data_IF_073742765921
#
_entry.id   IF_073742765921
#
_cell.length_a   1.000
_cell.length_b   1.000
_cell.length_c   1.000
_cell.angle_alpha   90.00
_cell.angle_beta   90.00
_cell.angle_gamma   90.00
#
_symmetry.space_group_name_H-M   'P 1'
#
loop_
_entity.id
_entity.type
_entity.pdbx_description
1 polymer ?
#
# COMPACT_ATOMS: atom_id res chain seq x y z
N UNK A 1 6.69 -1.38 12.89
CA UNK A 1 6.63 -1.17 11.56
C UNK A 1 7.69 -0.10 11.49
N UNK A 2 7.13 1.09 11.85
CA UNK A 2 8.62 2.25 11.82
C UNK A 2 9.50 1.58 11.96
N UNK A 3 10.50 1.23 12.95
CA UNK A 3 11.40 0.61 13.78
C UNK A 3 12.02 -0.84 12.96
N UNK A 4 11.19 -1.41 12.29
CA UNK A 4 11.91 -2.44 11.37
C UNK A 4 12.01 -1.62 9.93
N UNK A 5 11.40 -0.67 9.53
CA UNK A 5 11.54 -0.07 8.49
C UNK A 5 13.10 1.27 8.72
N UNK A 6 13.35 1.54 9.53
CA UNK A 6 14.36 2.27 10.12
C UNK A 6 15.45 1.44 10.34
N UNK A 7 15.63 0.24 11.16
CA UNK A 7 16.31 -0.82 10.91
C UNK A 7 17.21 -1.89 9.31
N UNK A 8 16.14 -1.89 8.63
CA UNK A 8 16.09 -2.19 7.76
C UNK A 8 16.97 -1.27 6.31
N UNK A 9 16.66 0.01 6.46
CA UNK A 9 17.17 1.60 6.05
C UNK A 9 18.67 1.46 6.54
N UNK A 10 18.81 1.23 7.93
CA UNK A 10 20.30 1.52 8.00
C UNK A 10 21.15 0.17 7.89
N UNK A 11 20.68 -1.28 7.90
CA UNK A 11 21.45 -2.26 7.67
C UNK A 11 21.90 -2.41 5.99
N UNK A 12 20.65 -1.89 5.27
CA UNK A 12 20.68 -1.47 3.87
C UNK A 12 22.07 -0.53 3.53
N UNK A 13 21.56 0.44 4.07
CA UNK A 13 22.92 1.78 3.92
C UNK A 13 24.33 0.78 4.80
N UNK A 14 24.71 0.26 5.74
CA UNK A 14 25.76 0.46 6.21
C UNK A 14 26.40 -1.17 5.52
N UNK A 15 25.43 -1.84 5.01
CA UNK A 15 25.96 -3.48 4.21
C UNK A 15 26.74 -2.59 2.71
N UNK A 16 25.68 -1.92 2.00
CA UNK A 16 25.61 -1.79 0.77
C UNK A 16 26.48 -0.71 -0.11
N UNK A 17 26.51 0.39 1.09
CA UNK A 17 26.96 2.13 1.12
C UNK A 17 28.31 2.02 1.82
N UNK A 18 28.17 2.00 3.14
CA UNK A 18 29.36 1.96 3.86
C UNK A 18 30.32 1.41 3.76
N UNK A 19 30.47 -0.49 4.04
CA UNK A 19 31.61 -1.15 3.67
C UNK A 19 32.34 -1.18 5.27
N UNK A 20 31.98 -0.38 6.14
CA UNK A 20 32.93 -0.20 7.02
C UNK A 20 33.81 0.96 6.98
N UNK A 21 33.68 2.10 6.00
CA UNK A 21 34.30 3.51 5.96
C UNK A 21 34.21 4.52 7.61
N UNK A 22 33.03 3.88 8.41
CA UNK A 22 33.23 4.77 9.95
C UNK A 22 32.29 5.40 9.61
N UNK A 23 31.52 6.32 8.40
CA UNK A 23 30.61 6.69 8.64
C UNK A 23 29.52 6.38 9.67
N UNK A 24 28.67 6.67 9.78
CA UNK A 24 27.19 7.07 10.80
C UNK A 24 26.67 6.90 9.77
N UNK A 25 25.17 6.10 10.93
CA UNK A 25 24.00 6.21 9.91
C UNK A 25 23.36 6.78 11.18
N UNK A 26 21.96 7.90 10.72
CA UNK A 26 21.63 8.58 12.09
C UNK A 26 20.10 8.74 11.65
N UNK A 27 18.90 8.82 12.20
CA UNK A 27 17.53 9.30 12.16
C UNK A 27 17.32 10.35 12.71
N UNK A 28 17.82 11.25 13.51
CA UNK A 28 17.27 12.27 14.10
C UNK A 28 17.03 13.52 13.09
N UNK A 29 16.69 14.30 13.67
CA UNK A 29 15.97 15.60 12.98
C UNK A 29 16.88 16.63 12.78
N UNK A 30 17.55 16.83 11.21
CA UNK A 30 19.16 17.18 10.81
C UNK A 30 18.44 18.63 11.51
N UNK A 31 18.71 19.35 12.81
CA UNK A 31 18.69 20.87 12.88
C UNK A 31 19.57 21.23 12.66
N UNK A 32 19.87 22.82 13.35
CA UNK A 32 21.17 23.55 13.04
C UNK A 32 22.26 23.03 14.40
N UNK A 33 21.41 23.26 15.75
CA UNK A 33 21.93 22.30 17.12
C UNK A 33 22.80 21.20 17.11
N UNK A 34 21.91 20.12 15.71
CA UNK A 34 22.07 19.07 15.71
C UNK A 34 23.31 18.65 14.78
N UNK A 35 23.51 19.47 13.56
CA UNK A 35 24.50 19.58 12.84
C UNK A 35 25.91 20.42 13.52
N UNK A 36 25.70 21.45 13.46
CA UNK A 36 26.78 22.35 14.73
C UNK A 36 27.86 20.87 15.39
N UNK A 37 26.81 20.34 16.01
CA UNK A 37 28.11 18.89 17.04
C UNK A 37 28.10 17.73 16.19
N UNK A 38 28.51 17.87 14.93
CA UNK A 38 29.00 16.84 14.04
C UNK A 38 30.18 16.75 13.97
N UNK A 39 31.16 16.00 14.30
CA UNK A 39 32.31 16.19 13.40
C UNK A 39 33.06 14.61 13.08
N UNK A 40 31.82 13.92 12.64
CA UNK A 40 32.48 12.72 11.69
C UNK A 40 31.21 12.45 10.96
N UNK A 41 31.42 11.89 9.97
CA UNK A 41 31.17 11.74 8.49
C UNK A 41 29.76 11.25 9.03
N UNK A 42 29.05 11.85 7.95
CA UNK A 42 27.20 11.15 8.52
C UNK A 42 26.16 11.01 7.59
N UNK A 43 25.62 9.90 7.54
CA UNK A 43 23.85 9.97 6.32
C UNK A 43 22.89 9.78 7.71
N UNK A 44 22.49 10.72 7.04
CA UNK A 44 21.35 11.21 8.31
C UNK A 44 19.99 11.05 7.23
N UNK A 45 18.62 10.14 7.93
CA UNK A 45 17.90 9.25 7.22
C UNK A 45 16.74 10.26 8.52
N UNK A 46 15.89 10.90 8.39
CA UNK A 46 14.56 11.85 8.92
C UNK A 46 13.71 11.34 7.99
N UNK A 47 13.37 10.50 9.34
CA UNK A 47 11.25 10.54 9.02
C UNK A 47 10.52 11.95 8.97
N UNK A 48 10.28 12.68 7.58
CA UNK A 48 9.56 13.52 7.72
C UNK A 48 7.85 13.67 7.70
N UNK A 49 7.70 12.51 7.22
CA UNK A 49 5.93 12.28 6.63
C UNK A 49 5.86 10.97 6.54
N UNK A 50 4.45 10.88 7.46
CA UNK A 50 4.13 9.39 7.65
C UNK A 50 2.27 9.56 7.24
N UNK A 51 1.88 8.55 6.39
CA UNK A 51 0.65 8.61 5.42
C UNK A 51 -0.05 7.63 5.54
N UNK A 52 -1.02 7.34 5.29
CA UNK A 52 -2.20 5.91 4.66
C UNK A 52 -2.19 6.03 3.85
N UNK A 53 -1.59 4.91 2.54
CA UNK A 53 -2.11 4.72 1.10
C UNK A 53 -3.71 4.88 1.14
N UNK A 54 -4.58 5.78 1.16
CA UNK A 54 -5.73 5.59 1.29
C UNK A 54 -6.17 4.92 0.17
N UNK A 55 -5.43 5.04 -1.36
CA UNK A 55 -5.93 3.79 -2.48
C UNK A 55 -5.41 2.37 -2.07
N UNK A 56 -4.90 1.70 -1.36
CA UNK A 56 -4.83 0.50 -1.08
C UNK A 56 -5.63 0.10 0.34
N UNK A 57 -6.27 1.15 0.64
CA UNK A 57 -7.58 0.62 1.51
C UNK A 57 -8.31 -0.37 1.03
N UNK A 58 -8.27 -1.38 1.93
CA UNK A 58 -9.58 -2.47 1.59
C UNK A 58 -10.64 -1.92 2.68
N UNK A 59 -12.14 -2.09 2.49
CA UNK A 59 -12.99 -2.08 3.53
C UNK A 59 -13.91 -3.71 3.68
N UNK A 60 -14.28 -3.58 5.09
CA UNK A 60 -15.19 -5.07 5.21
C UNK A 60 -13.69 -5.93 6.40
N UNK A 61 -14.53 -6.69 6.35
CA UNK A 61 -14.06 -7.94 6.97
C UNK A 61 -13.77 -8.67 6.14
N UNK A 62 -12.08 -9.57 6.84
CA UNK A 62 -11.55 -10.90 6.14
C UNK A 62 -11.97 -12.00 7.00
N UNK A 63 -12.70 -13.09 6.81
CA UNK A 63 -12.71 -14.41 7.75
C UNK A 63 -11.43 -15.28 7.62
N UNK A 64 -11.48 -15.59 8.73
CA UNK A 64 -10.33 -16.45 8.97
C UNK A 64 -11.05 -17.49 9.11
N UNK A 65 -10.35 -18.83 8.56
CA UNK A 65 -11.11 -20.28 8.24
C UNK A 65 -10.38 -21.09 9.13
N UNK A 66 -11.20 -22.40 9.69
CA UNK A 66 -10.37 -23.71 10.15
C UNK A 66 -10.29 -24.17 9.06
N UNK A 67 -9.67 -25.49 9.81
CA UNK A 67 -9.64 -27.00 8.59
C UNK A 67 -10.78 -27.43 8.09
N UNK A 68 -11.78 -26.99 8.76
CA UNK A 68 -13.00 -27.56 8.54
C UNK A 68 -13.96 -26.61 7.82
N UNK A 69 -13.07 -25.52 7.15
CA UNK A 69 -13.24 -24.54 6.65
C UNK A 69 -14.70 -23.64 7.19
N UNK A 70 -14.73 -23.32 8.12
CA UNK A 70 -15.51 -23.07 8.69
C UNK A 70 -15.02 -21.29 9.34
N UNK A 71 -15.97 -20.22 9.59
CA UNK A 71 -15.18 -18.61 9.84
C UNK A 71 -15.29 -19.01 10.86
N UNK A 72 -14.14 -18.82 11.87
CA UNK A 72 -13.75 -18.85 13.34
C UNK A 72 -13.51 -17.44 13.82
N UNK A 73 -13.14 -16.62 12.99
CA UNK A 73 -12.78 -15.28 13.04
C UNK A 73 -13.23 -14.50 12.16
N UNK A 74 -12.68 -13.32 12.26
CA UNK A 74 -12.92 -11.48 11.17
C UNK A 74 -12.29 -10.84 11.47
N UNK A 75 -11.00 -10.41 10.85
CA UNK A 75 -10.17 -9.35 10.90
C UNK A 75 -10.55 -8.21 9.69
N UNK A 76 -10.26 -6.82 10.06
CA UNK A 76 -10.40 -5.81 9.32
C UNK A 76 -8.86 -6.08 8.14
N UNK A 77 -8.76 -5.63 6.96
CA UNK A 77 -7.60 -6.19 5.85
C UNK A 77 -6.41 -5.01 6.55
N UNK A 78 -5.24 -5.26 6.41
CA UNK A 78 -4.26 -4.50 6.77
C UNK A 78 -4.04 -2.87 6.28
N UNK A 79 -3.65 -2.58 6.52
CA UNK A 79 -3.46 -1.03 5.94
C UNK A 79 -1.73 -0.58 5.81
N UNK A 80 -1.68 0.16 4.52
CA UNK A 80 -0.58 0.77 4.20
C UNK A 80 -0.29 2.01 4.67
N UNK A 81 1.09 1.79 4.88
CA UNK A 81 1.42 3.47 5.04
C UNK A 81 2.57 3.88 4.14
N UNK A 82 2.59 4.58 3.69
CA UNK A 82 3.71 5.62 2.95
C UNK A 82 4.72 6.53 4.18
N UNK A 83 5.79 6.02 4.23
CA UNK A 83 6.92 6.80 5.37
C UNK A 83 7.80 7.50 4.46
N UNK A 84 7.91 8.61 4.13
CA UNK A 84 8.91 9.53 3.53
C UNK A 84 9.79 10.53 4.26
N UNK A 85 10.97 9.68 3.51
CA UNK A 85 12.31 9.98 4.27
C UNK A 85 13.22 10.81 3.61
N UNK A 86 14.04 11.98 4.38
CA UNK A 86 14.78 13.18 3.75
C UNK A 86 16.65 12.43 4.01
N UNK A 87 17.35 11.94 3.40
CA UNK A 87 18.21 11.72 3.32
C UNK A 87 19.45 12.86 2.79
N UNK A 88 20.36 13.05 4.08
CA UNK A 88 21.19 13.68 3.67
C UNK A 88 22.35 13.53 4.09
N UNK A 89 23.65 13.92 3.48
CA UNK A 89 25.04 13.41 4.05
C UNK A 89 25.54 14.82 4.57
N UNK A 90 26.47 14.67 5.68
CA UNK A 90 27.05 15.24 6.63
C UNK A 90 28.90 15.29 6.40
N UNK A 91 29.61 15.59 5.97
CA UNK A 91 31.28 15.96 6.15
C UNK A 91 32.00 17.13 5.84
N UNK A 92 32.83 17.03 5.90
CA UNK A 92 33.67 18.19 5.84
C UNK A 92 33.72 18.74 4.64
N UNK A 93 34.01 18.19 3.77
CA UNK A 93 33.69 18.47 2.53
C UNK A 93 32.55 18.32 1.32
N UNK A 94 32.59 19.52 0.90
CA UNK A 94 30.63 19.28 -0.59
C UNK A 94 30.86 18.21 -0.81
N UNK A 95 31.82 18.09 -1.75
CA UNK A 95 32.09 17.02 -2.76
C UNK A 95 32.49 15.13 -2.29
N UNK A 96 32.29 15.34 -0.95
CA UNK A 96 32.31 13.97 -0.11
C UNK A 96 31.22 13.67 0.40
N UNK A 97 30.34 14.78 0.87
CA UNK A 97 28.93 14.57 0.77
C UNK A 97 27.80 14.04 -0.53
N UNK A 98 28.51 14.66 -1.63
CA UNK A 98 27.98 14.43 -2.92
C UNK A 98 28.13 13.36 -3.69
N UNK A 99 29.75 12.70 -3.02
CA UNK A 99 29.79 11.49 -3.50
C UNK A 99 28.83 10.51 -2.71
N UNK A 100 28.93 10.36 -1.27
CA UNK A 100 28.10 9.52 -0.56
C UNK A 100 26.39 9.83 -0.72
N UNK A 101 25.73 11.05 -0.92
CA UNK A 101 24.25 11.05 -1.58
C UNK A 101 24.24 9.70 -2.62
N UNK A 102 25.47 10.02 -3.28
CA UNK A 102 25.39 9.35 -5.20
C UNK A 102 25.70 8.09 -4.59
N UNK A 103 26.24 7.67 -4.10
CA UNK A 103 26.66 6.23 -3.63
C UNK A 103 25.22 5.29 -2.82
N UNK A 104 24.55 6.18 -1.60
CA UNK A 104 23.03 5.85 -1.20
C UNK A 104 22.14 5.95 -2.61
N UNK A 105 21.94 7.02 -3.25
CA UNK A 105 21.50 6.83 -4.82
C UNK A 105 21.10 5.81 -5.55
N UNK A 106 22.54 5.52 -5.70
CA UNK A 106 22.59 4.32 -6.40
C UNK A 106 22.36 3.06 -5.87
N UNK A 107 22.84 2.96 -4.68
CA UNK A 107 22.35 1.42 -3.46
C UNK A 107 20.76 1.20 -3.98
N UNK A 108 19.95 2.56 -3.46
CA UNK A 108 18.19 2.55 -3.02
C UNK A 108 17.57 2.15 -4.68
N UNK A 109 18.56 2.89 -5.95
CA UNK A 109 18.11 2.83 -7.20
C UNK A 109 17.52 1.07 -7.74
N UNK A 110 18.93 0.62 -7.16
CA UNK A 110 18.99 -1.52 -7.53
C UNK A 110 17.81 -2.14 -7.15
N UNK A 111 16.97 -1.44 -5.70
CA UNK A 111 15.61 -2.11 -5.37
C UNK A 111 14.07 -1.64 -5.93
N UNK A 112 13.69 -2.51 -5.90
CA UNK A 112 12.44 -1.89 -6.39
C UNK A 112 11.58 -2.25 -4.58
N UNK A 113 11.79 -2.95 -4.45
CA UNK A 113 11.52 -3.47 -2.45
C UNK A 113 12.90 -3.56 -1.84
N UNK A 114 12.64 -3.21 -0.67
CA UNK A 114 13.10 -2.92 0.34
C UNK A 114 13.53 -5.18 0.43
N UNK A 115 15.13 -5.31 0.40
CA UNK A 115 15.40 -6.49 0.61
C UNK A 115 14.98 -7.35 1.93
N UNK A 116 14.61 -8.67 1.27
CA UNK A 116 13.70 -9.86 2.42
C UNK A 116 14.36 -10.03 3.25
N UNK A 117 15.76 -10.16 3.47
CA UNK A 117 16.68 -10.54 4.09
C UNK A 117 16.76 -9.22 5.65
N UNK A 118 16.64 -8.31 5.23
CA UNK A 118 16.23 -7.24 5.94
C UNK A 118 14.63 -6.94 6.52
N UNK A 119 14.13 -7.75 6.45
CA UNK A 119 12.35 -7.49 6.98
C UNK A 119 12.56 -8.17 8.00
N UNK A 120 12.12 -7.60 9.38
CA UNK A 120 11.62 -8.26 10.09
C UNK A 120 10.20 -7.83 11.01
N UNK A 121 9.58 -8.55 11.67
CA UNK A 121 8.64 -8.35 12.66
C UNK A 121 7.08 -8.35 11.31
N UNK A 122 6.15 -7.05 11.41
CA UNK A 122 5.16 -7.07 10.68
C UNK A 122 5.51 -7.16 9.37
N UNK A 123 6.61 -6.74 8.93
CA UNK A 123 7.30 -6.26 7.26
C UNK A 123 7.72 -7.97 6.45
N UNK A 124 7.94 -8.67 7.34
CA UNK A 124 8.48 -10.12 6.98
C UNK A 124 7.09 -10.90 5.75
N UNK A 125 5.79 -10.43 6.46
CA UNK A 125 4.67 -10.92 6.06
C UNK A 125 4.09 -10.50 4.50
N UNK A 126 4.85 -9.38 3.98
CA UNK A 126 4.64 -8.27 2.66
C UNK A 126 5.29 -7.82 2.36
N UNK A 127 5.31 -7.41 0.68
CA UNK A 127 6.80 -6.99 0.64
C UNK A 127 6.67 -5.03 0.99
N UNK A 128 7.84 -4.37 1.03
CA UNK A 128 7.62 -2.98 1.36
C UNK A 128 8.45 -2.29 0.06
N UNK A 129 7.30 -1.94 -1.06
CA UNK A 129 7.69 -1.11 -1.80
C UNK A 129 9.13 0.19 -1.33
N UNK A 130 9.89 0.56 -1.85
CA UNK A 130 10.42 1.45 -2.09
C UNK A 130 10.69 2.34 -3.09
N UNK A 131 10.91 4.01 -3.18
CA UNK A 131 11.68 4.48 -4.18
C UNK A 131 12.12 6.12 -3.61
N UNK A 132 13.26 6.20 -4.53
CA UNK A 132 13.98 7.38 -4.41
C UNK A 132 13.82 8.69 -5.08
N UNK A 133 14.54 9.74 -4.81
CA UNK A 133 14.87 10.87 -5.71
C UNK A 133 13.38 11.21 -6.74
N UNK A 134 12.16 10.67 -6.02
CA UNK A 134 10.91 11.56 -6.74
C UNK A 134 10.71 12.82 -6.18
N UNK A 135 9.60 13.44 -7.01
CA UNK A 135 9.25 15.14 -6.55
C UNK A 135 8.44 14.43 -5.44
N UNK A 136 8.42 14.97 -4.30
CA UNK A 136 7.48 14.77 -3.14
C UNK A 136 6.01 15.15 -2.94
N UNK A 137 4.98 14.81 -2.50
CA UNK A 137 3.86 15.29 -2.94
C UNK A 137 3.55 16.67 -2.94
N UNK A 138 3.00 17.25 -3.38
CA UNK A 138 2.54 18.66 -3.70
C UNK A 138 2.63 19.77 -2.44
N UNK A 139 1.74 19.17 -1.25
CA UNK A 139 1.39 19.26 -0.10
C UNK A 139 2.35 19.20 0.76
N UNK A 140 3.77 19.20 0.63
CA UNK A 140 4.87 18.97 1.54
C UNK A 140 5.88 19.46 0.67
N UNK A 141 6.40 20.51 0.69
CA UNK A 141 7.86 20.72 -0.17
C UNK A 141 8.81 20.80 1.12
N UNK A 142 10.20 20.61 0.78
CA UNK A 142 11.65 20.47 0.54
C UNK A 142 11.44 21.78 1.88
N UNK A 143 11.77 23.24 0.86
CA UNK A 143 11.87 24.13 1.33
C UNK A 143 10.99 24.24 3.47
N UNK A 144 10.01 23.81 3.10
CA UNK A 144 9.33 23.94 4.26
C UNK A 144 10.11 23.30 5.46
N UNK A 145 9.65 21.85 5.16
CA UNK A 145 10.72 20.91 6.10
C UNK A 145 12.11 21.87 6.51
N UNK A 146 12.35 21.81 5.52
CA UNK A 146 14.01 22.70 6.09
C UNK A 146 14.17 24.16 6.52
N UNK A 147 12.99 25.20 6.54
CA UNK A 147 12.49 25.84 7.38
C UNK A 147 11.97 25.59 8.24
N UNK A 148 11.17 24.73 8.82
CA UNK A 148 10.79 23.72 10.05
C UNK A 148 11.84 23.38 10.76
N UNK A 149 12.95 23.21 10.15
CA UNK A 149 14.51 22.69 11.28
C UNK A 149 15.24 23.31 11.27
N UNK A 150 14.80 25.05 11.18
CA UNK A 150 15.97 25.79 11.05
C UNK A 150 17.24 25.99 10.67
N UNK A 151 17.40 24.76 9.86
CA UNK A 151 18.52 24.84 8.99
C UNK A 151 18.85 25.78 7.88
N UNK A 152 19.98 25.37 7.09
CA UNK A 152 20.44 25.54 6.00
C UNK A 152 20.11 24.28 4.77
N UNK A 153 19.24 24.61 3.66
CA UNK A 153 18.91 23.67 2.36
C UNK A 153 20.16 22.94 2.15
N UNK A 154 20.39 21.47 2.56
CA UNK A 154 21.54 20.99 2.09
C UNK A 154 20.70 19.89 0.98
N UNK A 155 21.64 19.15 -0.22
CA UNK A 155 21.61 18.65 -0.98
C UNK A 155 20.60 17.22 -0.32
N UNK A 156 19.25 17.13 -0.71
CA UNK A 156 18.53 16.04 -0.03
C UNK A 156 17.91 14.89 -1.21
N UNK A 157 17.95 13.25 -0.87
CA UNK A 157 17.32 12.96 -1.64
C UNK A 157 16.16 12.34 -0.53
N UNK A 158 14.99 11.83 -1.54
CA UNK A 158 13.55 11.74 -0.85
C UNK A 158 13.61 10.33 -1.21
N UNK A 159 13.43 9.45 0.09
CA UNK A 159 13.32 7.75 -0.29
C UNK A 159 11.76 7.41 0.96
N UNK A 160 11.07 6.97 -0.47
CA UNK A 160 10.12 6.77 0.25
C UNK A 160 9.62 5.24 0.14
N UNK A 161 8.70 4.60 1.37
CA UNK A 161 8.51 3.38 2.12
C UNK A 161 7.08 2.76 2.23
N UNK A 162 6.72 2.31 1.22
CA UNK A 162 5.08 1.90 1.43
C UNK A 162 5.89 0.46 2.91
N UNK A 163 5.05 0.95 3.78
CA UNK A 163 5.08 -0.50 4.62
C UNK A 163 3.70 -0.71 5.26
N UNK A 164 2.93 -2.38 4.73
CA UNK A 164 2.22 -2.65 5.71
C UNK A 164 2.16 -3.00 7.16
N UNK A 165 1.07 -2.08 7.55
CA UNK A 165 0.56 -2.44 9.14
C UNK A 165 -0.48 -3.18 9.50
N UNK A 166 -0.35 -4.44 9.96
CA UNK A 166 -1.56 -5.16 10.56
C UNK A 166 -2.16 -4.76 11.80
N UNK A 167 -3.71 -4.54 11.87
CA UNK A 167 -4.16 -3.91 13.05
C UNK A 167 -4.12 -4.66 14.64
N UNK A 168 -3.74 -6.08 14.12
CA UNK A 168 -4.16 -7.09 15.29
C UNK A 168 -5.14 -7.35 15.62
N UNK A 169 -6.41 -6.68 15.53
CA UNK A 169 -8.35 -6.51 15.33
C UNK A 169 -8.47 -7.64 15.06
N UNK A 170 -8.90 -9.15 15.99
CA UNK A 170 -9.50 -9.93 15.72
C UNK A 170 -11.34 -10.47 16.18
N UNK A 171 -11.97 -10.64 15.54
CA UNK A 171 -13.25 -10.64 16.05
C UNK A 171 -13.66 -12.35 15.87
N UNK A 172 -13.74 -12.92 16.73
CA UNK A 172 -14.33 -14.42 17.02
C UNK A 172 -16.10 -13.94 16.58
N UNK A 173 -16.12 -15.30 15.44
CA UNK A 173 -17.36 -15.45 15.64
C UNK A 173 -18.26 -16.05 16.39
N UNK A 174 -19.55 -15.95 16.74
CA UNK A 174 -20.36 -16.78 17.41
C UNK A 174 -20.69 -18.10 16.93
N UNK A 175 -21.08 -19.15 17.93
CA UNK A 175 -21.34 -20.43 17.29
C UNK A 175 -21.86 -20.72 16.14
N UNK A 176 -21.86 -22.03 15.49
CA UNK A 176 -22.81 -21.77 14.34
C UNK A 176 -23.82 -22.53 14.58
N UNK A 177 -24.72 -21.39 13.80
CA UNK A 177 -25.90 -21.23 13.69
C UNK A 177 -26.39 -22.81 13.14
N UNK A 178 -26.98 -23.68 13.76
CA UNK A 178 -27.16 -25.32 14.16
C UNK A 178 -28.45 -25.66 13.46
N UNK A 179 -29.50 -23.89 13.74
CA UNK A 179 -31.05 -24.40 13.38
C UNK A 179 -31.50 -23.34 12.00
N UNK A 180 -32.11 -23.73 11.29
CA UNK A 180 -32.44 -22.20 10.50
C UNK A 180 -33.21 -21.41 11.31
N UNK A 181 -33.31 -20.03 10.63
CA UNK A 181 -33.92 -18.81 11.04
C UNK A 181 -35.33 -18.98 10.83
N UNK A 182 -36.34 -19.07 11.92
CA UNK A 182 -37.55 -19.14 11.37
C UNK A 182 -38.25 -17.98 11.96
N UNK A 183 -39.48 -17.60 11.05
CA UNK A 183 -39.72 -16.11 11.44
C UNK A 183 -41.43 -16.95 11.98
N UNK A 184 -41.76 -16.20 13.04
CA UNK A 184 -43.00 -16.71 14.09
C UNK A 184 -43.85 -15.51 13.75
N UNK A 185 -45.07 -15.33 13.35
CA UNK A 185 -46.08 -14.45 13.14
C UNK A 185 -47.07 -14.30 14.71
N UNK A 186 -47.05 -13.52 15.15
CA UNK A 186 -48.03 -13.66 16.51
C UNK A 186 -49.51 -12.53 16.33
N UNK A 187 -50.47 -12.67 16.45
CA UNK A 187 -51.83 -12.05 16.27
C UNK A 187 -51.65 -11.56 17.25
N UNK A 188 -51.61 -9.70 17.72
CA UNK A 188 -51.52 -9.41 19.74
C UNK A 188 -52.55 -8.78 20.08
N UNK A 189 -53.96 -9.13 19.34
CA UNK A 189 -54.90 -9.02 19.91
C UNK A 189 -55.83 -10.91 20.25
N UNK A 190 -55.09 -11.84 19.58
CA UNK A 190 -55.67 -13.04 20.15
C UNK A 190 -54.61 -14.00 20.43
N UNK A 191 -53.56 -13.53 20.26
CA UNK A 191 -52.46 -14.50 20.74
C UNK A 191 -51.87 -15.78 19.71
N UNK A 192 -52.73 -15.86 18.64
CA UNK A 192 -52.60 -16.50 17.87
C UNK A 192 -51.76 -16.76 17.14
N UNK A 193 -50.44 -17.78 16.76
CA UNK A 193 -49.33 -17.61 16.20
C UNK A 193 -49.54 -18.56 15.02
N UNK A 194 -48.96 -18.32 14.36
CA UNK A 194 -48.32 -19.24 12.63
C UNK A 194 -46.77 -18.55 12.81
N UNK A 195 -46.46 -20.33 12.19
CA UNK A 195 -45.26 -20.33 11.72
C UNK A 195 -44.71 -20.02 10.05
N UNK A 196 -44.80 -19.42 9.48
CA UNK A 196 -44.91 -19.38 7.73
C UNK A 196 -43.71 -20.23 7.47
N UNK A 197 -44.12 -21.50 6.82
CA UNK A 197 -43.12 -22.30 6.24
C UNK A 197 -42.55 -21.53 4.72
N UNK A 198 -41.76 -21.21 4.96
CA UNK A 198 -41.29 -20.47 3.57
C UNK A 198 -40.71 -22.24 2.51
N UNK A 199 -41.59 -22.35 1.41
CA UNK A 199 -42.00 -23.56 0.86
C UNK A 199 -40.68 -23.17 -0.09
N UNK A 200 -39.98 -24.12 0.04
CA UNK A 200 -38.94 -24.03 -0.88
C UNK A 200 -39.00 -23.10 -2.47
N UNK A 201 -38.79 -21.72 -2.83
CA UNK A 201 -38.65 -21.43 -4.45
C UNK A 201 -37.82 -22.67 -5.06
N UNK A 202 -37.76 -24.03 -4.94
CA UNK A 202 -36.81 -24.70 -6.27
C UNK A 202 -36.81 -23.35 -7.55
N UNK A 203 -35.31 -23.14 -7.76
CA UNK A 203 -34.85 -22.66 -8.64
C UNK A 203 -35.29 -23.85 -9.84
N UNK A 204 -35.71 -23.79 -10.56
CA UNK A 204 -36.01 -24.38 -11.87
C UNK A 204 -34.76 -24.35 -12.24
N UNK A 205 -34.25 -25.55 -12.68
CA UNK A 205 -32.67 -25.59 -13.32
C UNK A 205 -33.59 -25.62 -14.80
N UNK A 206 -33.65 -24.84 -15.44
CA UNK A 206 -34.07 -24.72 -16.26
C UNK A 206 -33.03 -26.08 -17.84
N UNK A 207 -33.41 -26.99 -17.39
CA UNK A 207 -32.82 -28.22 -18.11
C UNK A 207 -33.74 -27.75 -19.67
N UNK A 208 -32.19 -27.48 -20.00
CA UNK A 208 -31.98 -26.87 -22.09
C UNK A 208 -32.37 -28.80 -22.09
N UNK A 209 -33.55 -29.33 -23.34
CA UNK A 209 -33.61 -29.82 -23.67
C UNK A 209 -33.47 -29.47 -25.32
N UNK A 210 -32.42 -29.87 -26.72
CA UNK A 210 -32.62 -29.19 -27.67
C UNK A 210 -34.45 -29.47 -28.48
N UNK A 211 -34.74 -28.57 -29.05
CA UNK A 211 -35.71 -29.03 -30.03
C UNK A 211 -35.33 -29.09 -31.32
N UNK A 212 -36.01 -30.21 -32.09
CA UNK A 212 -35.29 -30.65 -33.61
C UNK A 212 -36.12 -29.99 -34.70
N UNK A 213 -35.16 -29.35 -35.53
CA UNK A 213 -35.41 -29.25 -36.88
C UNK A 213 -37.69 -28.79 -37.36
N UNK A 214 -37.06 -27.35 -37.95
CA UNK A 214 -38.38 -26.83 -38.74
C UNK A 214 -37.29 -25.97 -39.61
N UNK A 215 -36.97 -26.00 -40.88
CA UNK A 215 -35.68 -25.43 -41.66
C UNK A 215 -36.78 -23.95 -42.45
N UNK A 216 -36.11 -22.77 -42.45
CA UNK A 216 -35.67 -21.97 -43.76
C UNK A 216 -34.54 -20.94 -43.52
N UNK A 217 -33.87 -21.14 -44.45
CA UNK A 217 -32.57 -20.10 -45.07
C UNK A 217 -33.77 -19.35 -46.03
N UNK A 218 -32.55 -18.50 -46.97
CA UNK A 218 -31.75 -17.24 -45.96
C UNK A 218 -32.47 -15.81 -46.96
N UNK A 219 -32.40 -14.58 -45.96
CA UNK A 219 -31.81 -13.38 -46.40
C UNK A 219 -31.18 -12.55 -45.40
N UNK A 220 -29.94 -12.46 -46.12
CA UNK A 220 -29.42 -10.93 -46.32
C UNK A 220 -29.67 -9.29 -45.32
N UNK A 221 -28.48 -9.06 -44.81
CA UNK A 221 -28.81 -7.71 -44.09
C UNK A 221 -27.36 -7.24 -43.22
N UNK A 222 -26.99 -6.28 -43.10
CA UNK A 222 -25.62 -6.33 -43.26
C UNK A 222 -24.93 -5.84 -41.50
N UNK A 223 -23.65 -6.62 -41.74
CA UNK A 223 -22.23 -5.64 -40.44
C UNK A 223 -22.27 -4.38 -40.40
N UNK A 224 -21.67 -4.23 -39.11
CA UNK A 224 -21.46 -2.67 -38.56
C UNK A 224 -20.33 -1.97 -39.07
N UNK A 225 -20.97 -0.65 -39.45
CA UNK A 225 -19.83 0.93 -39.55
C UNK A 225 -18.96 0.95 -38.38
N UNK A 226 -18.11 0.87 -38.94
CA UNK A 226 -16.51 1.43 -38.19
C UNK A 226 -16.56 3.06 -37.83
N UNK A 227 -16.91 3.54 -37.08
CA UNK A 227 -16.39 5.13 -36.75
C UNK A 227 -14.13 5.44 -37.07
N UNK A 228 -14.56 6.25 -37.85
CA UNK A 228 -13.45 6.89 -37.92
C UNK A 228 -13.28 8.14 -37.54
N UNK A 229 -11.78 7.80 -36.90
CA UNK A 229 -11.11 9.21 -36.22
C UNK A 229 -11.16 10.88 -37.12
N UNK A 230 -10.74 11.55 -36.71
CA UNK A 230 -11.33 13.04 -37.40
C UNK A 230 -10.15 13.58 -37.44
N UNK A 231 -9.32 14.39 -38.53
CA UNK A 231 -8.08 14.89 -38.88
C UNK A 231 -7.63 15.95 -38.32
N UNK A 232 -5.92 15.94 -38.02
CA UNK A 232 -5.32 17.21 -37.54
C UNK A 232 -5.30 18.26 -38.76
N UNK A 233 -5.19 18.98 -37.91
CA UNK A 233 -5.35 21.06 -38.77
C UNK A 233 -3.92 20.90 -38.83
N UNK A 234 -3.59 21.35 -39.50
CA UNK A 234 -1.79 22.12 -39.59
C UNK A 234 -1.69 23.42 -38.77
N UNK A 235 -0.33 23.56 -38.52
CA UNK A 235 -0.05 24.76 -37.64
C UNK A 235 0.34 25.96 -38.30
N UNK A 236 0.13 26.82 -38.03
CA UNK A 236 0.61 28.16 -38.08
C UNK A 236 1.77 29.00 -37.59
N UNK A 237 2.64 29.20 -38.11
CA UNK A 237 3.65 30.28 -37.63
C UNK A 237 3.89 31.40 -37.54
N UNK A 238 3.84 32.05 -36.63
CA UNK A 238 4.22 33.12 -36.13
C UNK A 238 4.73 33.26 -34.57
#
# INVERSE_FOLDING_TARGET
MIHDVDEAIRSLIERDVLNGSGVEVVFDAPTKDWAARRNAPTVNVYLYDIREDVKRRHRGMINEYDDAHRVVARRPPGRHFTLSYLVTAWTQRTEDEHRLLSAVLTCFLRHEHLPRDLLSGALAEAPAPLAIGMPPPEDRSFTDVWSALGGELKPSLDLVITAPLDTARRFAVGPPVREEASIRVVDTTTGAFETPTFGGRRRRAATANPAPGATSDPASGPAPKKRAAPPRKPGRTS
#
